data_IF_232555827488
#
_entry.id   IF_232555827488
#
_cell.length_a   1.000
_cell.length_b   1.000
_cell.length_c   1.000
_cell.angle_alpha   90.00
_cell.angle_beta   90.00
_cell.angle_gamma   90.00
#
_symmetry.space_group_name_H-M   'P 1'
#
loop_
_entity.id
_entity.type
_entity.pdbx_description
1 polymer ?
#
# COMPACT_ATOMS: atom_id res chain seq x y z
N UNK A 1 -3.99 -13.77 22.21
CA UNK A 1 -4.30 -12.89 22.17
C UNK A 1 -4.29 -12.39 23.60
N UNK A 2 -4.13 -11.26 24.33
CA UNK A 2 -4.52 -10.93 25.16
C UNK A 2 -5.67 -9.70 25.11
N UNK A 3 -6.46 -9.78 26.00
CA UNK A 3 -7.73 -8.52 25.88
C UNK A 3 -7.98 -8.04 26.91
N UNK A 4 -7.75 -6.98 26.88
CA UNK A 4 -8.19 -5.35 28.23
C UNK A 4 -9.48 -5.80 29.41
N UNK A 5 -10.18 -6.42 28.27
CA UNK A 5 -11.69 -6.45 29.06
C UNK A 5 -12.38 -7.50 28.45
N UNK A 6 -13.50 -8.77 28.78
CA UNK A 6 -14.22 -9.75 28.31
C UNK A 6 -14.94 -9.23 26.89
N UNK A 7 -15.58 -7.99 27.37
CA UNK A 7 -16.43 -7.01 25.81
C UNK A 7 -15.24 -7.60 24.71
N UNK A 8 -14.13 -7.03 24.84
CA UNK A 8 -13.29 -6.83 23.50
C UNK A 8 -12.87 -8.52 22.95
N UNK A 9 -12.74 -9.66 24.35
CA UNK A 9 -12.84 -10.93 23.58
C UNK A 9 -14.00 -11.77 23.44
N UNK A 10 -14.70 -11.05 23.76
CA UNK A 10 -16.31 -11.94 23.20
C UNK A 10 -16.48 -11.04 21.62
N UNK A 11 -16.28 -9.91 21.37
CA UNK A 11 -16.31 -9.44 19.95
C UNK A 11 -15.80 -9.44 19.10
N UNK A 12 -13.82 -9.47 19.51
CA UNK A 12 -12.75 -9.96 18.29
C UNK A 12 -13.26 -11.72 18.45
N UNK A 13 -13.33 -12.47 19.10
CA UNK A 13 -13.86 -14.19 19.16
C UNK A 13 -15.01 -14.03 17.60
N UNK A 14 -16.42 -12.89 18.09
CA UNK A 14 -17.45 -13.19 17.22
C UNK A 14 -17.47 -13.12 15.89
N UNK A 15 -16.10 -12.04 15.43
CA UNK A 15 -16.10 -11.21 14.05
C UNK A 15 -14.72 -11.70 13.79
N UNK A 16 -13.97 -11.42 14.75
CA UNK A 16 -12.21 -12.10 13.63
C UNK A 16 -11.90 -11.50 13.00
N UNK A 17 -12.07 -10.14 13.06
CA UNK A 17 -11.07 -9.80 12.04
C UNK A 17 -9.80 -9.03 12.22
N UNK A 18 -9.03 -9.47 10.66
CA UNK A 18 -7.52 -8.97 10.51
C UNK A 18 -7.53 -8.30 10.02
N UNK A 19 -6.35 -7.43 9.74
CA UNK A 19 -5.38 -5.97 8.97
C UNK A 19 -4.96 -6.23 8.54
N UNK A 20 -4.76 -6.65 7.09
CA UNK A 20 -3.54 -7.05 6.07
C UNK A 20 -3.73 -5.41 5.33
N UNK A 21 -2.11 -4.97 5.21
CA UNK A 21 -1.58 -3.78 4.67
C UNK A 21 -0.57 -4.09 3.95
N UNK A 22 0.93 -3.27 3.35
CA UNK A 22 1.39 -3.30 2.54
C UNK A 22 2.64 -1.65 2.89
N UNK A 23 3.66 -2.39 2.98
CA UNK A 23 4.49 -1.15 3.06
C UNK A 23 6.05 -1.81 1.90
N UNK A 24 6.59 -0.22 1.67
CA UNK A 24 7.08 -0.23 0.25
C UNK A 24 6.59 -0.08 -1.05
N UNK A 25 5.84 0.24 -1.58
CA UNK A 25 5.18 0.22 -2.70
C UNK A 25 5.70 1.31 -3.29
N UNK A 26 6.16 2.30 -2.69
CA UNK A 26 7.17 3.36 -3.71
C UNK A 26 8.40 2.85 -3.72
N UNK A 27 9.22 2.10 -3.09
CA UNK A 27 10.06 1.49 -3.06
C UNK A 27 10.19 0.60 -4.50
N UNK A 28 8.87 -0.73 -4.96
CA UNK A 28 8.99 -1.34 -5.21
C UNK A 28 8.49 -0.65 -6.87
N UNK A 29 8.19 0.79 -6.95
CA UNK A 29 8.54 1.51 -8.08
C UNK A 29 9.61 1.68 -8.66
N UNK A 30 10.24 2.07 -7.68
CA UNK A 30 11.93 2.77 -7.90
C UNK A 30 12.56 1.57 -8.63
N UNK A 31 12.65 0.18 -7.92
CA UNK A 31 13.42 -0.90 -8.53
C UNK A 31 12.79 -1.01 -9.70
N UNK A 32 11.51 -1.48 -10.00
CA UNK A 32 11.73 -1.32 -11.39
C UNK A 32 11.65 -0.25 -12.67
N UNK A 33 12.01 0.86 -11.88
CA UNK A 33 12.15 2.31 -12.27
C UNK A 33 10.97 2.87 -13.30
N UNK A 34 9.64 2.79 -12.63
CA UNK A 34 8.28 3.14 -12.55
C UNK A 34 7.85 4.60 -12.36
N UNK A 35 7.69 5.16 -12.87
CA UNK A 35 7.14 6.77 -12.43
C UNK A 35 6.31 6.80 -11.50
N UNK A 36 5.51 7.45 -10.16
CA UNK A 36 4.57 7.09 -9.75
C UNK A 36 3.33 7.58 -9.83
N UNK A 37 3.68 8.67 -10.73
CA UNK A 37 2.14 9.43 -11.45
C UNK A 37 1.99 8.62 -13.09
N UNK A 38 2.55 7.55 -13.11
CA UNK A 38 2.47 6.74 -14.65
C UNK A 38 1.09 5.52 -14.14
N UNK A 39 0.75 5.49 -15.13
CA UNK A 39 -0.37 4.31 -15.66
C UNK A 39 0.08 2.77 -15.22
N UNK A 40 1.01 2.57 -15.84
CA UNK A 40 1.89 1.68 -15.42
C UNK A 40 1.95 1.21 -13.78
N UNK A 41 2.18 2.37 -12.83
CA UNK A 41 2.20 2.33 -11.34
C UNK A 41 0.58 2.20 -11.02
N UNK A 42 -0.28 3.18 -11.34
CA UNK A 42 -1.60 2.92 -11.57
C UNK A 42 -2.32 1.32 -11.25
N UNK A 43 -1.97 0.55 -12.53
CA UNK A 43 -2.61 -0.80 -13.03
C UNK A 43 -1.44 -1.58 -12.20
N UNK A 44 -0.22 -1.28 -11.65
CA UNK A 44 0.40 -2.67 -11.01
C UNK A 44 -0.72 -2.46 -9.06
N UNK A 45 -0.57 -0.84 -8.66
CA UNK A 45 -0.91 -1.17 -7.17
C UNK A 45 -2.51 -1.79 -7.59
N UNK A 46 -3.28 -1.24 -8.25
CA UNK A 46 -4.66 -1.76 -8.30
C UNK A 46 -4.53 -3.50 -8.54
N UNK A 47 -3.58 -4.07 -9.22
CA UNK A 47 -3.06 -5.81 -9.64
C UNK A 47 -2.48 -6.30 -7.76
N UNK A 48 -1.51 -5.40 -7.76
CA UNK A 48 -1.36 -5.62 -5.95
C UNK A 48 -2.38 -6.26 -4.99
N UNK A 49 -3.30 -5.21 -4.89
CA UNK A 49 -4.29 -5.10 -4.18
C UNK A 49 -5.42 -5.82 -4.57
N UNK A 50 -5.93 -6.13 -5.60
CA UNK A 50 -6.81 -7.11 -6.47
C UNK A 50 -6.04 -8.64 -5.42
N UNK A 51 -5.02 -8.70 -5.85
CA UNK A 51 -4.37 -10.17 -5.26
C UNK A 51 -4.40 -10.34 -4.02
N UNK A 52 -3.70 -9.29 -3.64
CA UNK A 52 -3.99 -9.55 -1.85
C UNK A 52 -5.47 -9.87 -1.09
N UNK A 53 -5.81 -9.30 -1.74
CA UNK A 53 -7.36 -9.96 -1.35
C UNK A 53 -7.97 -11.18 -1.88
N UNK A 54 -7.66 -11.46 -2.86
CA UNK A 54 -8.07 -12.55 -3.65
C UNK A 54 -7.32 -13.86 -2.37
N UNK A 55 -6.20 -13.37 -2.21
CA UNK A 55 -5.14 -14.20 -1.64
C UNK A 55 -5.85 -14.78 -0.02
N UNK A 56 -6.15 -13.22 0.52
CA UNK A 56 -6.32 -13.39 1.44
C UNK A 56 -7.97 -14.14 1.96
N UNK A 57 -9.01 -13.98 0.97
CA UNK A 57 -10.64 -14.39 1.12
C UNK A 57 -10.22 -15.91 1.10
N UNK A 58 -9.03 -16.30 -0.03
CA UNK A 58 -9.09 -17.53 -0.26
C UNK A 58 -8.57 -18.49 0.67
N UNK A 59 -7.69 -17.54 1.53
CA UNK A 59 -7.30 -18.28 3.21
C UNK A 59 -8.61 -18.06 4.14
N UNK A 60 -9.25 -17.39 4.21
CA UNK A 60 -9.94 -17.02 4.90
C UNK A 60 -11.05 -18.28 4.96
N UNK A 61 -11.48 -18.71 3.67
CA UNK A 61 -12.21 -19.66 3.29
C UNK A 61 -11.77 -20.98 3.58
N UNK A 62 -10.56 -21.32 3.50
CA UNK A 62 -9.61 -22.17 3.57
C UNK A 62 -9.81 -22.42 5.24
N UNK A 63 -9.29 -21.75 6.13
CA UNK A 63 -9.35 -21.72 7.62
C UNK A 63 -11.25 -22.06 7.89
N UNK A 64 -11.70 -21.59 7.34
CA UNK A 64 -13.54 -21.80 7.31
C UNK A 64 -13.90 -23.31 6.93
N UNK A 65 -13.69 -24.00 6.17
CA UNK A 65 -13.25 -25.47 5.85
C UNK A 65 -13.36 -26.06 7.07
N UNK A 66 -12.11 -25.59 7.71
CA UNK A 66 -11.75 -26.74 8.79
C UNK A 66 -11.88 -26.66 10.52
N UNK A 67 -12.66 -25.00 10.77
CA UNK A 67 -12.73 -24.44 11.83
C UNK A 67 -14.48 -23.63 12.18
N UNK A 68 -14.93 -24.34 10.78
CA UNK A 68 -16.03 -23.43 10.30
C UNK A 68 -15.69 -21.96 10.46
N UNK A 69 -17.23 -21.22 9.64
CA UNK A 69 -16.80 -19.45 9.61
C UNK A 69 -16.74 -18.67 11.07
N UNK A 70 -16.61 -17.50 10.51
CA UNK A 70 -16.90 -16.46 12.10
C UNK A 70 -18.20 -16.66 12.31
N UNK A 71 -18.62 -16.08 13.84
CA UNK A 71 -19.76 -16.38 14.07
C UNK A 71 -21.44 -15.54 13.99
N UNK A 72 -20.80 -14.59 13.43
CA UNK A 72 -21.65 -13.65 13.24
C UNK A 72 -21.47 -13.03 11.27
N UNK A 73 -21.35 -14.32 10.89
CA UNK A 73 -21.24 -14.72 9.45
C UNK A 73 -23.21 -14.26 8.44
N UNK A 74 -23.65 -14.78 9.40
CA UNK A 74 -25.28 -14.72 9.18
C UNK A 74 -26.18 -13.13 8.78
N UNK A 75 -26.23 -13.08 7.74
CA UNK A 75 -27.13 -11.84 6.89
C UNK A 75 -25.74 -11.03 6.34
N UNK A 76 -24.56 -11.34 6.33
CA UNK A 76 -23.19 -10.62 5.90
C UNK A 76 -23.54 -10.19 4.45
N UNK A 77 -23.20 -9.81 3.56
CA UNK A 77 -22.85 -9.48 1.57
C UNK A 77 -22.06 -10.65 1.64
N UNK A 78 -20.77 -11.15 2.19
CA UNK A 78 -20.05 -12.61 2.15
C UNK A 78 -21.11 -13.94 2.56
N UNK A 79 -21.59 -14.02 3.38
CA UNK A 79 -22.41 -15.05 2.75
C UNK A 79 -23.20 -15.40 2.19
N UNK A 80 -23.53 -14.14 1.18
CA UNK A 80 -24.04 -14.42 -0.09
C UNK A 80 -22.84 -14.29 -1.44
N UNK A 81 -21.56 -14.40 -0.73
CA UNK A 81 -20.76 -14.35 -1.99
C UNK A 81 -20.39 -13.02 -2.65
N UNK A 82 -20.75 -12.23 -1.77
CA UNK A 82 -20.62 -10.48 -2.46
C UNK A 82 -19.60 -10.54 -2.00
N UNK A 83 -18.60 -9.82 -3.10
CA UNK A 83 -17.28 -9.54 -2.80
C UNK A 83 -17.03 -7.98 -2.75
N UNK A 84 -16.12 -7.55 -1.92
CA UNK A 84 -16.32 -5.89 -1.50
C UNK A 84 -16.02 -5.06 -2.77
N UNK A 85 -15.30 -5.15 -3.86
CA UNK A 85 -15.25 -4.98 -4.81
C UNK A 85 -17.28 -4.85 -5.86
N UNK A 86 -17.47 -5.59 -5.49
CA UNK A 86 -18.90 -5.58 -6.42
C UNK A 86 -20.15 -4.78 -5.50
N UNK A 87 -19.89 -4.45 -3.95
CA UNK A 87 -20.15 -3.16 -3.53
C UNK A 87 -19.97 -2.05 -3.60
N UNK A 88 -18.59 -2.03 -4.36
CA UNK A 88 -18.59 -0.52 -5.04
C UNK A 88 -19.39 -0.73 -6.46
N UNK A 89 -20.18 -1.43 -6.92
CA UNK A 89 -20.63 -1.39 -8.40
C UNK A 89 -19.70 -2.27 -9.32
N UNK A 90 -18.72 -3.08 -9.12
CA UNK A 90 -17.86 -3.74 -9.42
C UNK A 90 -18.45 -5.18 -10.33
N UNK A 91 -17.71 -5.59 -11.75
CA UNK A 91 -18.15 -7.13 -11.72
C UNK A 91 -16.83 -7.84 -11.85
N UNK A 92 -17.00 -9.47 -12.04
CA UNK A 92 -15.97 -9.97 -12.19
C UNK A 92 -15.28 -9.47 -13.61
N UNK A 93 -15.93 -9.06 -14.57
CA UNK A 93 -15.46 -8.85 -15.94
C UNK A 93 -14.61 -7.67 -15.65
N UNK A 94 -14.80 -7.26 -14.93
CA UNK A 94 -13.69 -5.22 -14.91
C UNK A 94 -12.76 -5.21 -13.57
N UNK A 95 -12.18 -6.79 -13.32
CA UNK A 95 -11.43 -6.87 -12.88
C UNK A 95 -10.05 -7.14 -13.90
N UNK A 96 -8.93 -7.63 -13.30
CA UNK A 96 -7.51 -8.11 -14.18
C UNK A 96 -7.82 -9.08 -14.82
N UNK A 97 -8.59 -10.57 -14.56
CA UNK A 97 -9.00 -11.36 -15.11
C UNK A 97 -7.32 -12.70 -14.75
N UNK A 98 -7.06 -12.53 -13.98
CA UNK A 98 -5.62 -12.94 -13.10
C UNK A 98 -6.32 -14.18 -12.53
N UNK A 99 -7.37 -13.82 -11.82
CA UNK A 99 -8.12 -14.86 -10.82
C UNK A 99 -9.23 -15.36 -10.75
N UNK A 100 -9.29 -16.65 -10.42
CA UNK A 100 -10.95 -17.39 -10.68
C UNK A 100 -12.17 -16.39 -9.53
N UNK A 101 -12.53 -15.23 -9.60
CA UNK A 101 -13.38 -15.16 -8.94
C UNK A 101 -14.83 -15.92 -8.27
N UNK A 102 -15.15 -16.81 -9.75
CA UNK A 102 -16.23 -17.20 -10.10
C UNK A 102 -15.97 -18.49 -9.03
N UNK A 103 -15.08 -19.64 -9.01
CA UNK A 103 -15.03 -20.64 -8.49
C UNK A 103 -14.80 -19.71 -6.58
N UNK A 104 -14.09 -19.31 -6.33
CA UNK A 104 -13.65 -18.91 -5.28
C UNK A 104 -15.08 -18.13 -4.63
N UNK A 105 -15.89 -17.91 -5.20
CA UNK A 105 -17.55 -17.68 -4.27
C UNK A 105 -18.35 -18.52 -4.01
N UNK A 106 -18.62 -19.70 -5.24
CA UNK A 106 -19.09 -20.60 -5.19
C UNK A 106 -18.68 -21.51 -3.70
N UNK A 107 -17.08 -21.25 -3.41
CA UNK A 107 -16.53 -21.82 -2.20
C UNK A 107 -16.67 -21.31 -1.14
N UNK A 108 -16.64 -19.86 -1.15
CA UNK A 108 -17.07 -18.86 0.06
C UNK A 108 -18.98 -18.93 0.36
N UNK A 109 -19.56 -18.96 -0.42
CA UNK A 109 -20.98 -19.58 -0.71
C UNK A 109 -21.39 -20.60 0.00
N UNK A 110 -20.39 -21.69 0.08
CA UNK A 110 -20.42 -23.34 0.67
C UNK A 110 -19.97 -23.19 1.73
N UNK A 111 -18.57 -22.68 1.91
CA UNK A 111 -17.71 -22.91 3.60
C UNK A 111 -17.98 -21.75 4.34
N UNK A 112 -18.09 -20.45 3.95
CA UNK A 112 -18.17 -19.11 4.76
C UNK A 112 -16.36 -18.53 4.48
N UNK A 113 -16.18 -17.72 5.29
CA UNK A 113 -15.11 -16.94 5.11
C UNK A 113 -14.77 -17.07 7.15
N UNK A 114 -13.53 -17.39 7.79
CA UNK A 114 -13.29 -17.54 9.60
C UNK A 114 -13.04 -15.73 9.88
N UNK A 115 -12.62 -14.57 8.67
CA UNK A 115 -12.07 -13.27 8.95
C UNK A 115 -13.84 -12.55 8.49
N UNK A 116 -14.46 -11.74 9.22
CA UNK A 116 -15.26 -11.10 9.08
C UNK A 116 -14.74 -9.96 8.15
N UNK A 117 -13.58 -9.09 8.08
CA UNK A 117 -12.56 -7.79 7.82
C UNK A 117 -10.82 -8.63 7.45
N UNK A 118 -10.57 -8.13 6.05
CA UNK A 118 -9.61 -8.23 5.98
C UNK A 118 -8.22 -7.77 5.84
N UNK A 119 -8.36 -6.43 4.94
CA UNK A 119 -7.91 -5.53 4.40
C UNK A 119 -8.25 -4.42 5.50
N UNK A 120 -7.17 -3.85 5.78
CA UNK A 120 -6.95 -2.31 6.60
C UNK A 120 -5.64 -1.83 6.29
N UNK A 121 -5.65 -1.04 5.09
CA UNK A 121 -3.88 -1.31 5.08
C UNK A 121 -3.27 0.46 5.97
N UNK A 122 -2.73 0.41 7.05
CA UNK A 122 -2.13 0.93 7.97
C UNK A 122 -1.12 1.92 7.47
N UNK A 123 -0.97 2.99 8.06
CA UNK A 123 0.49 4.00 8.00
C UNK A 123 1.95 3.75 7.62
N UNK A 124 2.05 2.26 8.78
CA UNK A 124 3.28 1.40 8.80
C UNK A 124 4.32 2.50 9.13
N UNK A 125 4.56 3.36 9.80
CA UNK A 125 5.31 4.66 10.54
C UNK A 125 6.57 3.85 10.90
N UNK A 126 6.45 3.17 11.90
CA UNK A 126 7.64 2.72 12.50
C UNK A 126 8.23 0.75 11.71
N UNK A 127 7.38 -0.38 11.58
CA UNK A 127 7.50 -1.27 10.68
C UNK A 127 7.86 -0.82 9.64
N UNK A 128 7.85 0.30 8.88
CA UNK A 128 9.07 0.48 7.32
C UNK A 128 10.31 1.16 7.76
N UNK A 129 10.57 1.81 9.02
CA UNK A 129 11.47 2.14 9.49
C UNK A 129 12.51 1.21 9.30
N UNK A 130 11.80 -0.06 10.43
CA UNK A 130 12.83 -1.45 11.01
C UNK A 130 13.08 -1.56 9.43
N UNK A 131 12.19 -2.22 8.54
CA UNK A 131 12.68 -2.93 7.63
C UNK A 131 13.14 -1.69 6.28
N UNK A 132 13.43 -0.99 6.69
CA UNK A 132 14.19 -0.08 5.81
C UNK A 132 13.55 0.42 4.16
N UNK A 133 12.44 0.02 4.23
CA UNK A 133 11.27 0.71 3.34
C UNK A 133 10.70 1.87 3.43
N UNK A 134 9.70 2.34 2.36
CA UNK A 134 8.74 3.21 2.38
C UNK A 134 7.50 3.38 3.41
N UNK A 135 6.83 3.86 3.86
CA UNK A 135 5.87 3.72 4.83
C UNK A 135 4.54 3.45 3.01
N UNK A 136 3.86 2.59 4.03
CA UNK A 136 2.69 2.17 3.24
C UNK A 136 2.23 1.76 1.55
N UNK A 137 1.70 2.46 0.99
CA UNK A 137 1.64 3.16 -0.24
C UNK A 137 1.78 4.50 -0.85
N UNK A 138 2.15 4.98 0.27
CA UNK A 138 2.74 6.41 0.34
C UNK A 138 4.00 6.92 -0.54
N UNK A 139 3.98 7.84 -1.34
CA UNK A 139 5.85 8.33 -2.19
C UNK A 139 6.76 8.74 -1.40
N UNK A 140 7.56 8.71 -1.50
CA UNK A 140 8.74 9.37 -0.44
C UNK A 140 8.38 11.01 -0.66
N UNK A 141 8.47 11.17 0.48
CA UNK A 141 8.75 12.65 1.21
C UNK A 141 9.68 14.14 0.79
N UNK A 142 10.87 12.93 0.93
CA UNK A 142 12.12 13.22 0.39
C UNK A 142 13.14 12.60 0.07
N UNK A 143 14.10 12.50 -0.93
CA UNK A 143 14.95 11.40 -1.29
C UNK A 143 16.38 12.02 -0.30
N UNK A 144 16.57 12.86 0.69
CA UNK A 144 17.14 13.34 1.36
C UNK A 144 16.81 13.99 2.39
N UNK A 145 17.03 13.41 3.98
CA UNK A 145 16.33 13.98 5.16
C UNK A 145 17.06 14.16 6.27
N UNK A 146 17.23 14.66 7.40
CA UNK A 146 17.90 14.48 8.46
C UNK A 146 16.98 13.66 9.46
N UNK A 147 16.81 13.06 10.21
CA UNK A 147 16.18 11.99 11.21
C UNK A 147 16.46 11.95 12.41
N UNK A 148 16.01 13.13 13.53
CA UNK A 148 16.49 13.27 15.27
C UNK A 148 15.93 11.53 15.86
N UNK A 149 16.50 10.99 16.75
CA UNK A 149 15.97 9.80 17.49
C UNK A 149 16.35 10.36 18.71
N UNK A 150 16.31 9.57 19.79
CA UNK A 150 17.06 9.86 21.24
C UNK A 150 18.65 9.28 21.04
N UNK A 151 18.89 8.41 19.83
CA UNK A 151 20.24 7.83 19.65
C UNK A 151 21.12 9.02 18.93
N UNK A 152 20.15 10.43 18.26
CA UNK A 152 21.19 11.07 17.30
C UNK A 152 20.20 11.35 16.36
N UNK A 153 21.30 12.62 15.54
CA UNK A 153 20.41 12.66 14.37
C UNK A 153 21.37 11.92 13.20
N UNK A 154 20.56 11.10 12.02
CA UNK A 154 21.80 10.41 11.36
C UNK A 154 20.77 11.18 9.56
N UNK A 155 21.50 11.35 8.38
CA UNK A 155 21.12 11.09 7.45
C UNK A 155 20.85 10.15 6.42
N UNK A 156 19.28 10.14 6.26
CA UNK A 156 18.88 9.09 5.71
C UNK A 156 18.71 9.34 4.33
N UNK A 157 19.01 8.72 3.11
CA UNK A 157 19.03 9.10 1.62
C UNK A 157 18.30 7.96 1.03
N UNK A 158 17.43 7.80 -0.01
CA UNK A 158 16.78 6.93 -0.83
C UNK A 158 17.78 6.28 -1.48
N UNK A 159 18.26 4.67 -0.82
CA UNK A 159 18.99 3.83 -1.62
C UNK A 159 18.78 3.37 -2.84
N UNK A 160 17.19 3.70 -3.77
CA UNK A 160 17.46 3.34 -4.75
C UNK A 160 17.71 4.35 -5.78
N UNK A 161 17.40 5.87 -5.24
CA UNK A 161 18.27 6.93 -5.82
C UNK A 161 19.47 7.36 -5.72
N UNK A 162 20.41 6.45 -5.15
CA UNK A 162 21.74 6.41 -5.19
C UNK A 162 22.32 5.02 -6.04
N UNK A 163 21.58 4.52 -6.06
CA UNK A 163 21.71 3.23 -6.87
C UNK A 163 21.92 3.60 -8.54
N UNK A 164 20.50 4.05 -8.97
CA UNK A 164 20.52 4.75 -10.21
C UNK A 164 20.86 5.82 -10.59
N UNK A 165 21.70 6.65 -9.88
CA UNK A 165 22.82 8.02 -9.66
C UNK A 165 23.98 6.89 -10.25
N UNK A 166 24.41 5.80 -9.50
CA UNK A 166 25.52 4.88 -9.50
C UNK A 166 25.69 4.30 -11.03
N UNK A 167 24.45 3.63 -11.52
CA UNK A 167 24.27 3.25 -12.86
C UNK A 167 24.23 4.12 -13.81
N UNK A 168 24.02 5.30 -13.39
CA UNK A 168 24.25 6.46 -14.95
C UNK A 168 25.54 7.45 -14.55
N UNK A 169 26.58 6.65 -13.77
CA UNK A 169 28.06 7.20 -13.35
C UNK A 169 27.77 8.84 -12.56
N UNK A 170 27.17 9.27 -12.32
CA UNK A 170 26.74 10.59 -11.80
C UNK A 170 26.67 10.27 -10.08
N UNK A 171 26.57 9.97 -9.30
CA UNK A 171 27.22 9.50 -7.78
C UNK A 171 28.36 10.06 -7.53
N UNK A 172 28.46 11.56 -7.02
CA UNK A 172 29.91 12.02 -6.70
C UNK A 172 29.21 13.09 -5.56
N UNK A 173 30.30 13.66 -4.71
CA UNK A 173 30.36 14.96 -4.05
C UNK A 173 29.41 15.77 -4.29
N UNK A 174 29.74 16.02 -5.78
CA UNK A 174 28.66 17.19 -6.15
C UNK A 174 27.11 17.46 -6.36
N UNK A 175 26.58 16.14 -6.65
CA UNK A 175 25.20 15.54 -6.98
C UNK A 175 24.67 15.37 -5.06
N UNK A 176 25.59 15.01 -4.45
CA UNK A 176 25.21 14.95 -3.50
C UNK A 176 25.12 16.40 -2.59
N UNK A 177 25.79 17.22 -2.66
CA UNK A 177 25.51 18.39 -2.06
C UNK A 177 24.45 19.17 -2.83
N UNK A 178 24.36 18.96 -4.26
CA UNK A 178 22.86 19.38 -5.17
C UNK A 178 21.36 18.85 -4.45
N UNK A 179 22.01 17.89 -4.01
CA UNK A 179 20.51 16.89 -3.43
C UNK A 179 20.52 17.64 -2.09
N UNK A 180 21.41 17.55 -1.32
CA UNK A 180 21.29 18.32 -0.09
C UNK A 180 20.64 20.22 0.13
N UNK A 181 21.24 20.82 -0.89
CA UNK A 181 20.69 22.34 -0.86
C UNK A 181 18.87 22.13 -1.89
N UNK A 182 18.36 21.11 -2.67
CA UNK A 182 17.61 20.93 -3.40
C UNK A 182 16.44 20.25 -2.18
N UNK A 183 16.96 20.02 -1.05
CA UNK A 183 16.40 19.42 -0.12
C UNK A 183 15.59 18.30 -0.44
N UNK A 184 16.61 17.30 -1.22
CA UNK A 184 15.97 16.04 -1.78
C UNK A 184 15.33 15.88 -2.75
N UNK A 185 15.18 17.19 -3.46
CA UNK A 185 14.75 17.02 -4.67
C UNK A 185 15.58 16.89 -5.90
N UNK A 186 15.39 15.93 -6.70
CA UNK A 186 16.20 15.77 -8.06
C UNK A 186 15.82 16.80 -9.23
N UNK A 187 14.70 17.42 -9.15
CA UNK A 187 14.06 18.37 -10.12
C UNK A 187 14.89 18.86 -10.87
N UNK A 188 15.73 19.67 -9.90
CA UNK A 188 16.01 21.12 -10.44
C UNK A 188 17.83 20.98 -10.57
N UNK A 189 18.05 19.61 -10.48
CA UNK A 189 20.02 19.51 -11.14
C UNK A 189 20.14 18.45 -12.60
N UNK A 190 20.44 19.74 -12.92
CA UNK A 190 20.58 19.58 -14.60
C UNK A 190 20.92 18.19 -14.74
N UNK A 191 22.13 17.56 -13.93
CA UNK A 191 22.85 16.39 -14.68
C UNK A 191 22.13 15.24 -14.43
N UNK A 192 21.29 15.17 -13.70
CA UNK A 192 20.07 13.63 -13.77
C UNK A 192 18.95 14.02 -15.01
N UNK A 193 18.98 12.57 -15.89
CA UNK A 193 18.32 12.42 -16.60
C UNK A 193 16.69 12.34 -16.50
N UNK A 194 16.15 12.95 -17.46
CA UNK A 194 14.75 13.40 -17.23
C UNK A 194 13.88 11.81 -16.67
N UNK A 195 14.14 10.92 -17.22
CA UNK A 195 13.41 9.44 -16.75
C UNK A 195 13.62 9.61 -15.22
N UNK A 196 14.87 9.97 -14.69
CA UNK A 196 15.36 9.57 -12.90
C UNK A 196 14.55 10.48 -12.45
N UNK A 197 14.32 12.12 -13.06
CA UNK A 197 13.61 12.39 -12.31
C UNK A 197 12.35 12.33 -12.02
N UNK A 198 11.37 11.91 -13.33
CA UNK A 198 10.13 11.22 -13.12
C UNK A 198 9.74 10.21 -12.15
N UNK A 199 11.12 9.47 -12.04
CA UNK A 199 10.63 7.93 -10.97
C UNK A 199 11.07 8.26 -9.85
N UNK A 200 12.03 9.28 -9.33
CA UNK A 200 12.41 10.16 -8.34
C UNK A 200 11.43 11.49 -7.45
N UNK A 201 10.62 11.83 -8.37
CA UNK A 201 9.58 12.82 -8.05
C UNK A 201 9.33 12.81 -6.69
N UNK A 202 9.33 13.75 -5.70
CA UNK A 202 9.03 13.57 -3.61
C UNK A 202 7.39 13.97 -4.18
N UNK A 203 6.85 13.42 -2.80
CA UNK A 203 4.98 13.59 -2.83
C UNK A 203 4.90 15.24 -3.29
N UNK A 204 5.51 16.26 -2.69
CA UNK A 204 5.57 17.75 -2.98
C UNK A 204 5.21 18.48 -4.58
N UNK A 205 5.62 17.44 -5.30
CA UNK A 205 6.53 17.52 -6.70
C UNK A 205 5.47 16.65 -7.66
N UNK A 206 4.22 15.91 -6.88
CA UNK A 206 3.34 14.80 -7.20
C UNK A 206 2.07 16.06 -7.48
N UNK A 207 0.80 15.35 -8.40
CA UNK A 207 -0.65 15.67 -8.09
C UNK A 207 -1.38 14.97 -7.06
N UNK A 208 -1.90 16.03 -6.25
CA UNK A 208 -2.27 14.82 -4.99
C UNK A 208 -3.73 14.51 -5.82
N UNK A 209 -3.94 15.15 -6.81
CA UNK A 209 -5.34 13.80 -7.23
C UNK A 209 -4.57 12.85 -7.72
N UNK A 210 -3.64 12.56 -8.39
CA UNK A 210 -2.92 11.07 -8.42
C UNK A 210 -3.12 9.65 -7.05
N UNK A 211 -2.44 10.71 -6.07
CA UNK A 211 -2.96 10.09 -5.12
C UNK A 211 -4.46 9.36 -4.53
N UNK A 212 -5.15 10.45 -4.77
CA UNK A 212 -6.67 9.89 -4.68
C UNK A 212 -7.08 9.18 -5.54
N UNK A 213 -6.66 9.46 -6.50
CA UNK A 213 -6.90 8.13 -7.58
C UNK A 213 -6.48 6.92 -7.60
N UNK A 214 -5.50 7.13 -7.59
CA UNK A 214 -4.73 5.52 -6.60
C UNK A 214 -5.39 4.84 -5.39
N UNK A 215 -6.14 6.13 -4.56
CA UNK A 215 -6.54 5.06 -3.33
C UNK A 215 -7.70 4.94 -3.78
N UNK A 216 -8.21 5.65 -4.77
CA UNK A 216 -9.67 4.94 -5.13
C UNK A 216 -9.70 3.54 -5.79
N UNK A 217 -9.07 3.51 -6.57
CA UNK A 217 -8.87 2.11 -7.78
C UNK A 217 -8.49 0.99 -6.32
N UNK A 218 -7.34 1.05 -5.46
CA UNK A 218 -7.41 0.10 -4.74
C UNK A 218 -8.40 -0.12 -3.31
N UNK A 219 -9.28 0.91 -3.15
CA UNK A 219 -10.50 0.71 -2.36
C UNK A 219 -11.11 -0.27 -2.55
N UNK A 220 -11.53 -0.60 -3.90
CA UNK A 220 -12.65 -1.93 -4.31
C UNK A 220 -12.30 -3.23 -3.83
N UNK A 221 -10.57 -3.00 -3.02
CA UNK A 221 -10.86 -4.36 -2.70
C UNK A 221 -9.91 -4.22 -1.27
N UNK A 222 -10.25 -3.33 -0.60
CA UNK A 222 -10.03 -3.01 0.89
C UNK A 222 -11.71 -2.89 1.48
N UNK A 223 -11.66 -3.96 2.62
CA UNK A 223 -13.04 -4.22 3.20
C UNK A 223 -12.91 -3.34 4.42
N UNK A 224 -11.85 -2.65 4.67
CA UNK A 224 -12.06 -2.07 5.89
C UNK A 224 -11.91 -0.69 5.75
N UNK A 225 -10.64 0.14 6.15
CA UNK A 225 -10.40 1.50 5.56
C UNK A 225 -9.35 1.53 5.36
N UNK A 226 -8.39 2.33 4.80
CA UNK A 226 -6.90 2.57 4.18
C UNK A 226 -6.46 4.31 4.69
N UNK A 227 -5.63 4.12 5.05
CA UNK A 227 -4.56 5.32 5.75
C UNK A 227 -4.23 6.56 4.11
N UNK A 228 -4.87 7.28 4.31
CA UNK A 228 -4.41 8.46 3.22
C UNK A 228 -3.88 9.88 3.78
N UNK A 229 -2.51 10.21 3.73
CA UNK A 229 -1.98 11.88 3.43
C UNK A 229 -2.21 12.29 2.28
N UNK A 230 -2.81 13.80 2.60
CA UNK A 230 -2.74 14.43 1.19
C UNK A 230 -1.71 15.77 1.72
N UNK A 231 -0.70 16.21 0.80
CA UNK A 231 0.25 17.30 1.12
C UNK A 231 -0.16 18.46 0.80
N UNK A 232 -0.17 19.31 0.84
CA UNK A 232 -0.14 20.56 0.59
C UNK A 232 0.78 21.60 1.47
N UNK A 233 1.59 22.30 0.38
CA UNK A 233 2.66 23.06 0.47
C UNK A 233 1.89 24.64 0.13
N UNK A 234 2.13 25.66 1.22
CA UNK A 234 1.30 26.76 1.90
C UNK A 234 0.10 26.87 1.59
N UNK A 235 -0.83 26.02 2.47
CA UNK A 235 -2.37 26.34 2.82
C UNK A 235 -2.26 27.79 3.17
N UNK A 236 -3.60 28.17 2.85
CA UNK A 236 -3.98 29.62 3.24
C UNK A 236 -5.18 29.53 3.67
#
# INVERSE_FOLDING_TARGET
NFYPTVETKRSNFKHRPIGLGIQGLADVFCILKIPFESEVADTLQTDIFETIYFAAMTSSKDISSDVGPYESISGSPIEKGIFQYQMWGLKDNDLSGRWDWKSLRKEVVKYGVRNSLLLAPMPTASTAQILGNNEAFEPFTSNLYSRRTLGGEFIVINKHLVQSLMENDLWNDEIKNKLIMENGSVQNIPEIPVDVKEVYKTVWEMSQKTLLNMAAKRSVFIDQSQSLNLFISNAT
#
